data_IF_821932313194
#
_entry.id   IF_821932313194
#
_cell.length_a   1.000
_cell.length_b   1.000
_cell.length_c   1.000
_cell.angle_alpha   90.00
_cell.angle_beta   90.00
_cell.angle_gamma   90.00
#
_symmetry.space_group_name_H-M   'P 1'
#
loop_
_entity.id
_entity.type
_entity.pdbx_description
1 polymer ?
#
# COMPACT_ATOMS: atom_id res chain seq x y z
N UNK A 1 -10.40 11.92 18.67
CA UNK A 1 -10.67 11.67 19.97
C UNK A 1 -9.02 11.89 20.99
N UNK A 2 -8.60 12.43 21.63
CA UNK A 2 -7.60 12.06 21.96
C UNK A 2 -6.99 11.17 22.92
N UNK A 3 -6.15 10.25 23.16
CA UNK A 3 -5.57 9.48 23.48
C UNK A 3 -4.32 9.32 24.14
N UNK A 4 -3.98 8.99 25.17
CA UNK A 4 -2.26 8.67 25.94
C UNK A 4 -1.49 7.87 25.38
N UNK A 5 -0.78 8.32 25.16
CA UNK A 5 0.66 7.55 23.75
C UNK A 5 0.89 6.17 24.58
N UNK A 6 0.94 6.21 26.25
CA UNK A 6 1.05 4.50 26.99
C UNK A 6 -0.23 3.53 27.46
N UNK A 7 -1.67 4.85 26.68
CA UNK A 7 -2.56 4.03 26.75
C UNK A 7 -3.11 3.11 25.35
N UNK A 8 -2.07 3.23 24.27
CA UNK A 8 -2.30 2.67 23.18
C UNK A 8 -1.43 0.95 22.94
N UNK A 9 -1.87 0.06 22.76
CA UNK A 9 -0.98 -0.89 22.21
C UNK A 9 -0.72 -0.55 21.26
N UNK A 10 0.28 -0.85 20.53
CA UNK A 10 1.33 -1.07 19.40
C UNK A 10 0.85 -2.57 18.23
N UNK A 11 0.68 -3.26 19.03
CA UNK A 11 0.87 -4.80 18.26
C UNK A 11 -1.02 -4.79 17.56
N UNK A 12 -1.47 -3.97 17.88
CA UNK A 12 -2.72 -3.67 17.24
C UNK A 12 -2.71 -2.53 16.12
N UNK A 13 -1.61 -2.05 15.57
CA UNK A 13 -1.25 -1.21 14.67
C UNK A 13 -1.06 -2.11 13.51
N UNK A 14 -1.65 -1.45 12.40
CA UNK A 14 -0.91 -2.30 11.39
C UNK A 14 -0.77 -1.86 9.62
N UNK A 15 0.03 -2.13 8.70
CA UNK A 15 0.12 -1.47 7.39
C UNK A 15 0.83 -0.73 7.43
N UNK A 16 0.95 0.13 6.16
CA UNK A 16 2.06 0.68 5.82
C UNK A 16 1.72 2.54 6.21
N UNK A 17 2.92 3.05 7.34
CA UNK A 17 2.43 4.06 8.16
C UNK A 17 2.86 5.34 6.64
N UNK A 18 1.49 6.36 7.38
CA UNK A 18 1.56 7.59 6.22
C UNK A 18 2.14 9.01 7.05
N UNK A 19 3.05 9.44 6.55
CA UNK A 19 3.58 11.04 7.42
C UNK A 19 2.42 11.83 6.65
N UNK A 20 1.73 12.76 7.59
CA UNK A 20 1.41 13.86 6.92
C UNK A 20 2.33 15.24 8.19
N UNK A 21 2.66 16.28 6.98
CA UNK A 21 2.83 17.49 6.92
C UNK A 21 1.86 18.67 6.44
N UNK A 22 2.58 19.68 6.64
CA UNK A 22 1.41 21.00 6.66
C UNK A 22 1.76 21.05 5.15
N UNK A 23 0.60 21.12 4.59
CA UNK A 23 0.36 21.68 3.21
C UNK A 23 0.95 22.77 2.47
N UNK A 24 1.59 22.58 1.23
CA UNK A 24 2.43 23.58 0.45
C UNK A 24 2.08 24.01 -0.38
N UNK A 25 0.33 23.61 -0.55
CA UNK A 25 -0.69 23.72 -1.82
C UNK A 25 -0.08 25.30 -2.77
N UNK A 26 -0.22 25.53 -3.64
CA UNK A 26 -0.03 26.89 -4.25
C UNK A 26 -1.49 27.66 -4.25
N UNK A 27 -2.38 27.14 -4.15
CA UNK A 27 -3.50 27.58 -4.31
C UNK A 27 -4.25 28.04 -2.87
N UNK A 28 -3.41 28.14 -2.01
CA UNK A 28 -3.49 28.73 -1.02
C UNK A 28 -2.90 29.61 -1.16
N UNK A 29 -3.14 31.06 -0.26
CA UNK A 29 -2.58 31.97 -0.18
C UNK A 29 -1.15 32.00 1.09
N UNK A 30 -0.21 33.58 1.11
CA UNK A 30 0.88 33.33 1.97
C UNK A 30 0.58 33.34 2.97
N UNK A 31 -0.51 34.01 3.45
CA UNK A 31 -1.22 33.88 5.32
C UNK A 31 -1.42 32.79 5.19
N UNK A 32 -2.79 32.07 5.02
CA UNK A 32 -3.11 30.73 5.14
C UNK A 32 -1.87 30.09 4.90
N UNK A 33 -0.81 29.67 4.04
CA UNK A 33 0.19 28.59 4.44
C UNK A 33 1.03 28.50 5.23
N UNK A 34 1.51 29.81 5.54
CA UNK A 34 2.01 30.39 6.89
C UNK A 34 1.02 30.25 8.49
N UNK A 35 -0.12 30.33 8.25
CA UNK A 35 -0.95 30.34 9.32
C UNK A 35 -1.11 28.49 9.64
N UNK A 36 -0.95 27.73 8.71
CA UNK A 36 -1.43 26.54 8.64
C UNK A 36 -0.27 26.00 8.83
N UNK A 37 1.11 26.21 8.68
CA UNK A 37 3.25 25.72 8.94
C UNK A 37 2.49 25.61 10.34
N UNK A 38 1.88 26.98 10.85
CA UNK A 38 2.11 27.53 12.33
C UNK A 38 1.27 26.91 13.58
N UNK A 39 0.10 27.12 13.11
CA UNK A 39 -0.93 25.60 13.79
C UNK A 39 -0.25 24.19 13.65
N UNK A 40 -0.31 23.74 12.61
CA UNK A 40 0.36 22.63 12.48
C UNK A 40 1.51 22.15 13.17
N UNK A 41 2.94 23.22 13.71
CA UNK A 41 3.67 23.31 14.38
C UNK A 41 3.44 23.24 15.89
N UNK A 42 2.15 23.93 16.20
CA UNK A 42 1.67 24.03 17.38
C UNK A 42 1.30 23.24 17.97
N UNK A 43 0.24 22.55 17.38
CA UNK A 43 -0.44 21.06 17.14
C UNK A 43 0.76 19.64 17.47
N UNK A 44 1.53 19.51 17.28
CA UNK A 44 2.62 18.64 16.86
C UNK A 44 3.36 19.50 18.44
N UNK A 45 3.71 19.87 18.85
CA UNK A 45 4.35 20.44 19.97
C UNK A 45 3.33 20.40 20.95
N UNK A 46 1.95 20.21 20.86
CA UNK A 46 1.19 20.25 21.60
C UNK A 46 0.90 18.88 22.38
N UNK A 47 0.12 17.79 21.40
CA UNK A 47 0.34 16.73 21.48
C UNK A 47 1.90 15.99 22.37
N UNK A 48 2.97 16.36 21.74
CA UNK A 48 4.31 15.50 22.33
C UNK A 48 4.19 16.40 23.99
N UNK A 49 3.78 17.39 24.45
CA UNK A 49 4.08 17.82 25.21
C UNK A 49 3.61 17.19 26.18
N UNK A 50 2.20 16.60 26.59
CA UNK A 50 1.13 16.16 26.60
C UNK A 50 0.83 14.46 26.37
N UNK A 51 2.18 14.20 26.10
CA UNK A 51 2.21 12.80 25.81
C UNK A 51 0.86 11.82 24.80
N UNK A 52 0.06 13.06 24.28
CA UNK A 52 -0.88 12.74 23.43
C UNK A 52 -0.71 11.97 21.73
N UNK A 53 -1.88 11.35 21.30
CA UNK A 53 -2.26 10.78 19.81
C UNK A 53 -3.37 10.96 19.81
N UNK A 54 -3.75 11.36 18.53
CA UNK A 54 -5.34 11.40 18.26
C UNK A 54 -5.67 10.46 17.76
N UNK A 55 -6.99 9.79 17.59
CA UNK A 55 -7.78 8.93 17.22
C UNK A 55 -8.76 9.58 15.94
N UNK A 56 -8.44 9.50 14.84
CA UNK A 56 -8.72 10.01 13.73
C UNK A 56 -10.37 8.88 12.93
N UNK A 57 -11.23 8.67 12.64
CA UNK A 57 -12.16 7.94 12.45
C UNK A 57 -12.11 8.70 10.39
N UNK A 58 -12.04 7.76 9.60
CA UNK A 58 -12.32 8.18 8.17
C UNK A 58 -13.98 7.98 8.07
N UNK A 59 -14.50 9.01 7.52
CA UNK A 59 -15.76 9.24 6.64
C UNK A 59 -15.56 8.38 5.30
N UNK A 60 -16.72 7.61 5.39
CA UNK A 60 -16.70 6.73 4.16
C UNK A 60 -17.10 7.78 2.59
N UNK A 61 -16.61 7.76 1.57
CA UNK A 61 -16.47 8.95 0.63
C UNK A 61 -17.85 8.41 -0.39
N UNK A 62 -18.17 7.16 0.03
CA UNK A 62 -19.50 6.53 -1.27
C UNK A 62 -20.40 5.63 -0.22
N UNK A 63 -21.38 6.06 0.03
CA UNK A 63 -23.25 5.37 0.48
C UNK A 63 -23.34 5.03 -0.59
N UNK A 64 -22.95 3.78 -0.57
CA UNK A 64 -23.36 2.98 -1.85
C UNK A 64 -25.07 2.58 -1.32
N UNK A 65 -26.32 2.63 -2.83
CA UNK A 65 -27.43 2.63 -2.36
C UNK A 65 -27.76 1.40 -1.52
N UNK A 66 -27.08 0.05 -1.67
CA UNK A 66 -27.61 -1.29 -1.56
C UNK A 66 -27.56 -2.03 -0.42
N UNK A 67 -26.58 -1.19 1.02
CA UNK A 67 -25.88 -1.55 1.98
C UNK A 67 -26.14 -0.36 3.10
N UNK A 68 -27.08 -0.63 3.98
CA UNK A 68 -27.68 -0.02 5.17
C UNK A 68 -26.68 0.38 6.21
N UNK A 69 -25.31 -0.76 5.84
CA UNK A 69 -24.51 -0.71 6.79
C UNK A 69 -23.34 0.23 6.63
N UNK A 70 -22.50 0.65 7.02
CA UNK A 70 -21.43 2.19 6.87
C UNK A 70 -20.04 1.30 7.73
N UNK A 71 -19.10 1.34 7.08
CA UNK A 71 -18.04 1.05 7.55
C UNK A 71 -17.19 1.54 7.55
N UNK A 72 -16.32 1.73 9.18
CA UNK A 72 -15.26 3.21 9.00
C UNK A 72 -14.04 2.26 9.50
N UNK A 73 -12.89 3.13 8.94
CA UNK A 73 -11.83 2.87 9.36
C UNK A 73 -10.91 3.74 10.47
N UNK A 74 -10.60 3.05 11.38
CA UNK A 74 -9.46 3.90 12.29
C UNK A 74 -7.85 4.43 12.41
N UNK A 75 -8.10 5.28 12.91
CA UNK A 75 -6.30 5.67 12.40
C UNK A 75 -5.85 6.11 13.30
N UNK A 76 -4.80 5.91 14.02
CA UNK A 76 -3.75 6.57 15.23
C UNK A 76 -2.65 7.86 14.54
N UNK A 77 -3.23 9.14 14.87
CA UNK A 77 -1.67 10.16 14.40
C UNK A 77 -1.19 10.26 15.83
N UNK A 78 0.29 9.86 15.39
CA UNK A 78 1.20 10.27 16.32
C UNK A 78 2.19 11.49 16.27
N UNK A 79 2.13 12.51 17.08
CA UNK A 79 3.54 13.20 17.23
C UNK A 79 4.54 12.80 16.82
N UNK A 80 5.93 13.41 16.03
CA UNK A 80 7.22 13.24 15.78
C UNK A 80 7.64 14.77 15.94
N UNK A 81 8.63 14.56 17.06
CA UNK A 81 9.78 15.44 17.12
C UNK A 81 10.16 16.52 15.96
N UNK A 82 10.49 15.17 14.75
CA UNK A 82 10.56 16.32 13.61
C UNK A 82 9.37 17.19 12.67
N UNK A 83 8.43 17.92 13.58
CA UNK A 83 7.38 18.46 13.72
C UNK A 83 6.15 17.82 12.06
N UNK A 84 6.61 16.24 12.44
CA UNK A 84 5.48 15.34 11.61
C UNK A 84 4.57 14.79 12.06
N UNK A 85 3.21 14.12 11.51
CA UNK A 85 2.80 13.23 12.41
C UNK A 85 2.63 11.74 11.62
N UNK A 86 2.52 10.94 12.35
CA UNK A 86 2.78 9.67 11.62
C UNK A 86 1.66 9.08 11.89
N UNK A 87 1.09 8.82 10.86
CA UNK A 87 -0.58 8.02 10.45
C UNK A 87 0.00 6.32 10.73
N UNK A 88 -1.01 5.74 11.67
CA UNK A 88 -0.93 4.11 11.59
C UNK A 88 -2.29 3.38 11.39
N UNK A 89 -2.76 2.96 11.01
CA UNK A 89 -4.38 1.99 10.94
C UNK A 89 -4.31 1.09 12.10
N UNK A 90 -5.20 0.90 12.45
CA UNK A 90 -5.91 0.39 14.00
C UNK A 90 -6.37 -0.78 12.93
N UNK A 91 -6.32 -1.92 13.46
CA UNK A 91 -6.49 -3.44 13.26
C UNK A 91 -7.74 -3.24 14.37
N UNK A 92 -9.42 -3.31 14.11
CA UNK A 92 -10.39 -3.35 14.68
C UNK A 92 -10.70 -4.97 15.10
N UNK A 93 -11.25 -5.07 15.61
CA UNK A 93 -11.76 -6.85 16.46
C UNK A 93 -12.05 -8.10 14.91
N UNK A 94 -13.10 -7.25 14.41
CA UNK A 94 -13.25 -7.85 12.80
C UNK A 94 -11.66 -8.24 11.78
N UNK A 95 -10.76 -7.41 12.38
CA UNK A 95 -9.55 -7.62 11.57
C UNK A 95 -8.29 -8.72 12.35
N UNK A 96 -8.55 -9.33 13.55
CA UNK A 96 -8.00 -9.20 14.68
C UNK A 96 -8.17 -11.06 15.00
N UNK A 97 -7.45 -11.89 14.75
CA UNK A 97 -7.37 -13.36 15.37
C UNK A 97 -8.07 -13.01 16.61
N UNK A 98 -8.95 -13.98 17.20
CA UNK A 98 -8.98 -14.09 18.71
C UNK A 98 -7.95 -14.33 19.32
N UNK A 99 -7.71 -13.81 20.06
CA UNK A 99 -6.20 -13.25 20.74
C UNK A 99 -6.42 -12.99 22.61
N UNK A 100 -5.36 -13.80 23.22
CA UNK A 100 -5.36 -12.83 24.36
C UNK A 100 -4.27 -12.24 24.91
N UNK A 101 -4.23 -10.95 25.04
CA UNK A 101 -3.43 -10.18 25.02
C UNK A 101 -2.65 -9.92 27.03
N UNK A 102 -1.80 -10.83 27.35
CA UNK A 102 -2.00 -10.69 28.36
C UNK A 102 -1.33 -9.44 29.19
N UNK A 103 -1.78 -9.23 30.00
CA UNK A 103 -1.20 -8.14 31.06
C UNK A 103 0.17 -8.16 31.37
N UNK A 104 0.73 -7.35 30.62
CA UNK A 104 2.02 -6.91 31.57
C UNK A 104 2.33 -7.32 33.07
N UNK A 105 2.76 -8.71 33.95
CA UNK A 105 2.80 -8.15 34.86
C UNK A 105 3.87 -7.52 35.56
N UNK A 106 2.91 -6.82 36.61
CA UNK A 106 3.86 -5.34 37.42
C UNK A 106 5.10 -5.64 38.60
N UNK A 107 5.49 -7.32 38.70
CA UNK A 107 6.16 -7.33 39.42
C UNK A 107 6.89 -8.73 38.68
N UNK A 108 8.07 -8.44 38.20
CA UNK A 108 9.52 -9.78 37.66
C UNK A 108 10.22 -10.24 38.60
N UNK A 109 10.76 -11.28 38.34
CA UNK A 109 11.98 -11.74 39.56
C UNK A 109 13.30 -11.31 39.45
N UNK A 110 13.42 -9.80 40.08
CA UNK A 110 14.86 -9.57 40.46
C UNK A 110 15.87 -10.29 39.36
N UNK A 111 16.08 -11.50 40.26
CA UNK A 111 17.20 -12.39 39.87
C UNK A 111 17.07 -12.77 38.19
N UNK A 112 15.90 -12.63 37.68
CA UNK A 112 16.16 -13.12 36.12
C UNK A 112 16.29 -11.50 35.35
N UNK A 113 15.55 -10.47 35.92
CA UNK A 113 15.89 -9.21 35.20
C UNK A 113 17.54 -8.85 35.31
N UNK A 114 18.09 -8.84 36.42
CA UNK A 114 19.96 -8.76 36.42
C UNK A 114 20.75 -9.40 35.88
N UNK A 115 19.88 -10.98 35.52
CA UNK A 115 20.79 -11.51 34.68
C UNK A 115 20.63 -11.04 33.38
N UNK A 116 19.76 -11.01 32.47
CA UNK A 116 19.29 -10.44 31.23
C UNK A 116 20.10 -9.21 30.98
N UNK A 117 19.61 -8.23 32.20
CA UNK A 117 20.72 -6.94 31.71
C UNK A 117 21.96 -7.33 31.69
N UNK A 118 22.57 -8.02 32.61
CA UNK A 118 24.24 -7.85 32.63
C UNK A 118 24.56 -8.56 31.29
N UNK A 119 23.89 -10.31 30.93
CA UNK A 119 24.46 -10.86 30.09
C UNK A 119 23.99 -11.12 28.51
N UNK A 120 22.74 -10.52 28.16
CA UNK A 120 21.90 -10.45 26.93
C UNK A 120 22.47 -8.21 26.33
N UNK A 121 21.89 -7.90 27.10
CA UNK A 121 21.46 -6.47 27.30
C UNK A 121 22.73 -5.32 26.96
N UNK A 122 23.86 -5.56 28.19
CA UNK A 122 24.60 -4.72 28.20
C UNK A 122 25.80 -5.24 27.23
N UNK A 123 26.25 -6.56 26.87
CA UNK A 123 26.87 -6.57 25.38
C UNK A 123 26.57 -6.28 23.85
N UNK A 124 24.77 -5.35 23.56
CA UNK A 124 24.89 -5.16 22.64
C UNK A 124 25.32 -3.50 22.75
N UNK A 125 25.94 -3.44 21.34
CA UNK A 125 26.10 -1.67 21.26
C UNK A 125 24.82 -1.13 20.63
N UNK A 126 24.74 0.12 21.48
CA UNK A 126 23.74 0.93 21.24
C UNK A 126 23.77 1.98 20.45
N UNK A 127 23.51 2.42 19.14
CA UNK A 127 23.20 3.43 18.10
C UNK A 127 22.75 4.68 18.71
N UNK A 128 23.43 5.81 18.90
CA UNK A 128 22.62 6.95 19.43
C UNK A 128 21.82 7.65 18.25
N UNK A 129 22.25 7.25 16.70
CA UNK A 129 21.22 7.19 15.94
C UNK A 129 21.05 6.00 14.96
N UNK A 130 19.58 5.74 14.69
CA UNK A 130 19.82 5.05 13.78
C UNK A 130 19.05 5.51 12.64
N UNK A 131 19.48 5.00 11.04
CA UNK A 131 18.65 5.45 9.87
C UNK A 131 18.62 4.48 9.25
N UNK A 132 17.12 4.40 9.35
CA UNK A 132 16.58 3.28 8.76
C UNK A 132 17.01 3.12 6.73
N UNK A 133 16.87 4.70 6.51
CA UNK A 133 17.66 4.19 5.16
C UNK A 133 19.08 3.55 4.43
N UNK A 134 19.80 3.48 5.51
CA UNK A 134 21.23 2.82 5.46
C UNK A 134 21.09 0.90 5.72
N UNK A 135 19.92 1.11 5.65
CA UNK A 135 19.29 -0.64 5.82
C UNK A 135 19.41 -1.15 4.08
N UNK A 136 20.57 -1.82 3.58
CA UNK A 136 20.76 -2.91 2.42
C UNK A 136 20.19 -4.06 2.68
N UNK A 137 18.78 -3.99 2.05
CA UNK A 137 18.13 -5.44 1.76
C UNK A 137 18.28 -6.24 0.65
N UNK A 138 19.19 -5.83 -0.19
CA UNK A 138 19.69 -6.41 -1.14
C UNK A 138 18.46 -6.31 -2.48
N UNK A 139 17.22 -6.13 -2.58
CA UNK A 139 16.13 -6.43 -2.98
C UNK A 139 16.49 -6.12 -4.57
N UNK A 140 16.81 -4.84 -4.81
CA UNK A 140 17.25 -4.69 -6.52
C UNK A 140 17.97 -5.38 -6.66
N UNK A 141 19.01 -6.47 -5.83
CA UNK A 141 19.80 -6.95 -6.51
C UNK A 141 19.20 -8.00 -6.84
N UNK A 142 18.53 -8.96 -5.54
CA UNK A 142 17.46 -9.73 -6.11
C UNK A 142 16.70 -9.79 -7.14
N UNK A 143 15.53 -8.81 -7.12
CA UNK A 143 15.25 -8.92 -8.17
C UNK A 143 15.57 -8.61 -9.41
N UNK A 144 16.46 -7.87 -9.66
CA UNK A 144 17.39 -7.54 -10.75
C UNK A 144 17.83 -9.05 -11.29
N UNK A 145 18.26 -10.09 -10.08
CA UNK A 145 18.69 -11.65 -10.58
C UNK A 145 17.48 -12.03 -11.21
N UNK A 146 16.45 -12.29 -10.46
CA UNK A 146 15.30 -12.67 -11.10
C UNK A 146 14.83 -12.30 -12.64
N UNK A 147 14.81 -11.07 -13.00
CA UNK A 147 14.02 -10.74 -13.60
C UNK A 147 15.28 -10.77 -15.31
N UNK A 148 16.55 -10.88 -14.64
CA UNK A 148 17.45 -10.65 -15.89
C UNK A 148 18.12 -11.94 -15.96
N UNK A 149 17.69 -12.99 -15.35
CA UNK A 149 18.11 -14.45 -15.50
C UNK A 149 17.69 -14.51 -16.75
N UNK A 150 19.24 -14.68 -17.85
CA UNK A 150 18.85 -15.00 -18.99
C UNK A 150 18.48 -16.13 -19.25
N UNK A 151 16.96 -16.85 -19.61
CA UNK A 151 16.70 -17.80 -19.83
C UNK A 151 17.49 -18.60 -20.54
N UNK A 152 17.99 -19.49 -20.10
CA UNK A 152 19.14 -20.31 -20.07
C UNK A 152 19.28 -20.90 -21.74
N UNK A 153 20.15 -20.23 -22.42
CA UNK A 153 20.73 -21.07 -23.53
C UNK A 153 20.91 -22.01 -23.50
N UNK A 154 20.12 -22.96 -23.91
CA UNK A 154 19.68 -24.22 -23.81
C UNK A 154 21.09 -24.98 -24.14
N UNK A 155 21.55 -25.30 -23.21
CA UNK A 155 22.90 -26.13 -23.44
C UNK A 155 22.85 -27.31 -24.74
N UNK A 156 23.12 -27.09 -25.71
CA UNK A 156 23.41 -28.23 -26.79
C UNK A 156 24.26 -29.14 -26.19
N UNK A 157 23.16 -30.34 -25.77
CA UNK A 157 23.73 -31.64 -25.45
C UNK A 157 24.74 -32.17 -26.24
N UNK A 158 25.91 -32.51 -26.63
CA UNK A 158 26.70 -33.48 -27.77
C UNK A 158 25.38 -34.82 -27.92
N UNK A 159 24.81 -35.09 -29.04
CA UNK A 159 24.36 -35.78 -29.09
C UNK A 159 25.29 -36.87 -29.54
N UNK A 160 25.24 -38.03 -28.36
CA UNK A 160 26.20 -39.40 -28.45
C UNK A 160 25.24 -40.59 -28.14
N UNK A 161 25.19 -41.18 -29.81
CA UNK A 161 24.89 -42.49 -29.92
C UNK A 161 23.81 -43.37 -29.55
N UNK A 162 22.81 -43.68 -30.99
CA UNK A 162 21.94 -44.67 -30.81
C UNK A 162 22.68 -46.16 -30.58
N UNK A 163 21.36 -47.27 -30.32
CA UNK A 163 21.60 -48.00 -31.60
C UNK A 163 20.01 -48.87 -31.75
N UNK A 164 19.97 -48.63 -33.47
CA UNK A 164 18.64 -49.66 -33.67
C UNK A 164 18.82 -50.69 -33.32
N UNK A 165 17.31 -51.50 -33.45
CA UNK A 165 16.98 -52.32 -34.16
C UNK A 165 15.49 -53.10 -33.99
N UNK A 166 14.78 -53.01 -34.76
CA UNK A 166 13.69 -54.39 -34.78
C UNK A 166 12.20 -53.91 -34.64
N UNK A 167 11.11 -53.15 -35.96
CA UNK A 167 10.48 -53.76 -35.82
C UNK A 167 10.33 -55.42 -37.11
N UNK A 168 9.27 -56.57 -37.24
CA UNK A 168 8.17 -56.15 -37.98
C UNK A 168 6.84 -56.63 -37.06
N UNK A 169 5.51 -56.98 -38.14
CA UNK A 169 4.71 -56.27 -39.55
C UNK A 169 3.51 -56.23 -38.25
N UNK A 170 2.68 -55.94 -39.04
CA UNK A 170 2.13 -55.84 -40.22
C UNK A 170 0.68 -55.05 -40.29
N UNK A 171 0.04 -54.70 -42.02
CA UNK A 171 -1.07 -54.26 -42.15
C UNK A 171 -1.82 -52.99 -41.69
N UNK A 172 -1.60 -51.88 -42.46
CA UNK A 172 -2.77 -51.15 -43.42
C UNK A 172 -4.07 -51.17 -42.78
N UNK A 173 -5.13 -49.77 -42.52
CA UNK A 173 -5.94 -49.24 -43.47
C UNK A 173 -5.84 -47.80 -43.18
N UNK A 174 -5.93 -47.17 -43.99
CA UNK A 174 -6.13 -45.96 -44.23
C UNK A 174 -7.26 -45.39 -44.15
N UNK A 175 -7.96 -44.63 -43.22
CA UNK A 175 -9.05 -43.77 -43.36
C UNK A 175 -8.61 -42.18 -42.55
N UNK A 176 -8.92 -41.38 -43.65
CA UNK A 176 -8.81 -39.96 -43.39
C UNK A 176 -10.03 -39.40 -42.95
N UNK A 177 -10.15 -39.00 -42.05
CA UNK A 177 -11.62 -37.99 -42.09
C UNK A 177 -10.71 -36.28 -41.27
N UNK A 178 -10.98 -35.58 -41.79
CA UNK A 178 -11.21 -34.08 -41.97
C UNK A 178 -12.67 -33.67 -40.92
N UNK A 179 -12.13 -33.21 -39.79
CA UNK A 179 -13.32 -31.94 -39.34
C UNK A 179 -12.55 -31.20 -38.47
N UNK A 180 -13.51 -29.62 -38.94
CA UNK A 180 -13.08 -28.38 -38.87
C UNK A 180 -12.53 -27.72 -37.41
N UNK A 181 -11.91 -26.99 -37.76
CA UNK A 181 -11.66 -26.14 -36.28
C UNK A 181 -12.89 -25.43 -35.25
N UNK A 182 -13.00 -25.83 -34.07
CA UNK A 182 -13.65 -24.79 -33.41
C UNK A 182 -13.61 -23.71 -33.60
N UNK A 183 -14.47 -22.38 -34.05
CA UNK A 183 -13.98 -21.45 -33.81
C UNK A 183 -14.12 -20.20 -32.35
N UNK A 184 -12.84 -20.15 -32.11
CA UNK A 184 -12.66 -19.17 -31.21
C UNK A 184 -13.72 -17.49 -31.00
N UNK A 185 -14.42 -17.86 -30.08
CA UNK A 185 -15.27 -16.70 -29.83
C UNK A 185 -14.59 -15.73 -29.63
N UNK A 186 -14.73 -14.40 -30.93
CA UNK A 186 -14.20 -13.14 -30.84
C UNK A 186 -14.09 -11.88 -29.81
N UNK A 187 -12.94 -11.34 -29.06
CA UNK A 187 -12.85 -10.20 -28.38
C UNK A 187 -13.80 -8.97 -28.91
N UNK A 188 -14.62 -8.49 -28.20
CA UNK A 188 -15.47 -7.32 -28.17
C UNK A 188 -14.30 -5.97 -28.35
N UNK A 189 -13.72 -5.45 -29.15
CA UNK A 189 -13.04 -3.96 -29.28
C UNK A 189 -13.20 -3.37 -30.57
N UNK A 190 -14.13 -2.69 -30.90
CA UNK A 190 -14.32 -1.57 -31.43
C UNK A 190 -14.43 -1.56 -32.96
N UNK A 191 -15.53 -1.09 -33.68
CA UNK A 191 -15.37 -0.45 -34.75
C UNK A 191 -15.98 1.15 -34.80
N UNK A 192 -15.36 1.99 -34.66
CA UNK A 192 -15.61 3.83 -35.41
C UNK A 192 -16.33 3.13 -36.54
N UNK A 193 -17.34 3.95 -37.39
CA UNK A 193 -17.72 5.26 -38.09
C UNK A 193 -18.68 5.41 -38.44
N UNK A 194 -19.17 7.01 -39.06
CA UNK A 194 -19.78 8.03 -38.64
C UNK A 194 -20.92 8.63 -39.10
N UNK A 195 -21.42 9.58 -39.03
CA UNK A 195 -22.27 10.87 -39.77
C UNK A 195 -24.01 10.75 -40.20
N UNK A 196 -23.94 12.38 -39.77
CA UNK A 196 -25.51 12.86 -40.52
C UNK A 196 -26.49 13.05 -39.36
N UNK A 197 -26.48 14.12 -39.18
CA UNK A 197 -27.02 15.26 -39.29
C UNK A 197 -28.76 15.60 -39.11
N UNK A 198 -29.31 16.46 -38.69
CA UNK A 198 -30.63 17.55 -39.01
C UNK A 198 -30.90 18.10 -37.37
N UNK A 199 -30.46 19.20 -36.94
CA UNK A 199 -30.83 20.52 -37.00
C UNK A 199 -32.54 20.82 -36.54
N UNK A 200 -33.09 21.70 -35.55
CA UNK A 200 -33.06 22.73 -35.74
C UNK A 200 -33.33 23.25 -33.75
N UNK A 201 -32.98 24.41 -33.24
CA UNK A 201 -32.70 25.88 -33.35
C UNK A 201 -33.66 26.10 -32.52
N UNK A 202 -33.30 26.57 -31.46
CA UNK A 202 -34.03 28.11 -30.55
C UNK A 202 -32.18 29.05 -29.88
N UNK A 203 -31.71 30.20 -31.03
CA UNK A 203 -31.41 31.46 -30.42
C UNK A 203 -31.88 31.69 -29.20
N UNK A 204 -30.97 32.70 -28.60
CA UNK A 204 -30.14 33.72 -28.70
C UNK A 204 -30.32 34.86 -27.46
N UNK A 205 -29.06 35.24 -26.96
CA UNK A 205 -28.53 36.20 -26.59
C UNK A 205 -28.93 36.35 -25.10
N UNK A 206 -27.37 37.91 -24.45
CA UNK A 206 -26.43 38.27 -24.80
C UNK A 206 -25.80 38.60 -23.48
N UNK A 207 -24.00 39.25 -23.46
CA UNK A 207 -23.36 40.39 -22.73
C UNK A 207 -24.51 41.40 -22.71
N UNK A 208 -24.06 41.91 -21.27
CA UNK A 208 -23.49 43.27 -21.39
C UNK A 208 -22.71 43.63 -19.95
N UNK A 209 -21.00 44.42 -20.30
CA UNK A 209 -20.97 45.62 -20.58
C UNK A 209 -19.48 46.01 -19.81
N UNK A 210 -18.55 46.34 -20.68
CA UNK A 210 -17.44 46.84 -19.98
C UNK A 210 -18.22 48.24 -19.59
N UNK A 211 -17.29 48.54 -18.36
CA UNK A 211 -17.33 50.27 -17.60
C UNK A 211 -16.00 50.98 -18.28
N UNK A 212 -16.08 51.78 -18.81
CA UNK A 212 -15.11 52.65 -19.38
C UNK A 212 -14.72 53.53 -18.44
N UNK A 213 -13.94 54.46 -17.76
CA UNK A 213 -13.32 55.43 -17.75
C UNK A 213 -12.04 55.70 -18.47
#
# INVERSE_FOLDING_TARGET
RALKSEGVCESVLYGLPFIIKPTSCWQLDWDELETNQHGFHALCHSLLKRKWMLLAKREPQNTSPNWSIMVHSYYIIVPSDSATLLVKAVAIRELLLPSTFPALLAEHPERVHGLIEQSALNSLEVEVAYNPLHLKSNLYKYLKSMLYKPLHRQQAQPRDQRPERHQPKQHQSRAKATVAPLLMAPSPVQVFRPAGVRRDSCERSLLPKEYDE
#
